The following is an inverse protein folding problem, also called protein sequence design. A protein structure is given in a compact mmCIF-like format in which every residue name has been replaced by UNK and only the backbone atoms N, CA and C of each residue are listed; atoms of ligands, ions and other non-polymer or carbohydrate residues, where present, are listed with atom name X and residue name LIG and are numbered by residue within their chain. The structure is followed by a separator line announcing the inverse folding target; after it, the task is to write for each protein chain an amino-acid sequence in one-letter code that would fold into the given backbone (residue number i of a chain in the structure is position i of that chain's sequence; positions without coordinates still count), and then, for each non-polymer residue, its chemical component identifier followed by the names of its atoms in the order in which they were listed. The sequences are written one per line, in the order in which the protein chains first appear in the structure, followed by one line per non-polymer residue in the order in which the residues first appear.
data_IF_776663466663
#
_entry.id   IF_776663466663
#
_cell.length_a   1.000
_cell.length_b   1.000
_cell.length_c   1.000
_cell.angle_alpha   90.00
_cell.angle_beta   90.00
_cell.angle_gamma   90.00
#
_symmetry.space_group_name_H-M   'P 1'
#
loop_
_entity.id
_entity.type
_entity.pdbx_description
1 polymer ?
#
# COMPACT_ATOMS: atom_id res chain seq x y z
N UNK A 1 -0.34 25.43 -19.06
CA UNK A 1 -0.75 24.14 -20.09
C UNK A 1 -0.75 22.93 -18.90
N UNK A 2 -2.08 21.67 -19.14
CA UNK A 2 -1.33 20.94 -18.29
C UNK A 2 -0.74 19.68 -19.51
N UNK A 3 0.50 19.10 -18.10
CA UNK A 3 1.10 17.95 -18.86
C UNK A 3 0.20 17.33 -19.11
N UNK A 4 0.32 16.42 -20.52
CA UNK A 4 -0.30 15.26 -20.91
C UNK A 4 0.78 14.31 -20.73
N UNK A 5 0.82 14.21 -19.70
CA UNK A 5 1.55 12.67 -19.01
C UNK A 5 1.59 11.44 -20.12
N UNK A 6 2.03 10.88 -20.57
CA UNK A 6 2.04 9.46 -21.03
C UNK A 6 1.53 8.66 -20.26
N UNK A 7 0.30 7.45 -20.36
CA UNK A 7 -0.02 6.61 -19.02
C UNK A 7 1.19 5.36 -19.51
N UNK A 8 1.82 5.22 -20.03
CA UNK A 8 3.04 4.36 -20.00
C UNK A 8 4.05 4.91 -19.18
N UNK A 9 4.09 5.79 -19.36
CA UNK A 9 5.45 6.35 -18.60
C UNK A 9 5.35 6.79 -16.96
N UNK A 10 3.79 6.71 -17.17
CA UNK A 10 3.62 6.69 -15.54
C UNK A 10 3.62 5.22 -14.61
N UNK A 11 3.23 4.32 -15.80
CA UNK A 11 3.73 2.87 -15.06
C UNK A 11 4.97 2.85 -15.02
N UNK A 12 5.91 3.25 -15.43
CA UNK A 12 7.55 2.60 -15.62
C UNK A 12 8.08 2.99 -13.73
N UNK A 13 7.08 4.20 -13.35
CA UNK A 13 7.39 4.66 -12.26
C UNK A 13 6.33 4.48 -11.14
N UNK A 14 5.82 3.11 -11.16
CA UNK A 14 4.30 2.63 -10.12
C UNK A 14 5.30 2.28 -8.94
N UNK A 15 4.79 2.55 -7.76
CA UNK A 15 4.80 2.11 -6.51
C UNK A 15 3.40 0.45 -6.52
N UNK A 16 4.69 -0.23 -5.53
CA UNK A 16 3.70 -1.47 -5.36
C UNK A 16 3.13 -1.23 -4.02
N UNK A 17 1.56 -0.90 -3.81
CA UNK A 17 1.18 -1.27 -2.23
C UNK A 17 0.74 -2.67 -2.16
N UNK A 18 1.09 -3.19 -1.49
CA UNK A 18 1.11 -4.88 -0.68
C UNK A 18 0.48 -4.72 0.46
N UNK A 19 -0.78 -5.44 0.49
CA UNK A 19 -2.07 -5.54 1.44
C UNK A 19 -1.96 -6.63 2.23
N UNK A 20 -1.45 -6.76 3.57
CA UNK A 20 -2.22 -8.49 3.99
C UNK A 20 -2.23 -8.27 5.16
N UNK A 21 -3.05 -9.40 5.35
CA UNK A 21 -4.03 -9.22 7.35
C UNK A 21 -3.20 -10.80 7.42
N UNK A 22 -3.85 -11.03 9.15
CA UNK A 22 -3.08 -12.19 10.02
C UNK A 22 -3.97 -11.43 10.64
N UNK A 23 -4.14 -13.01 11.55
CA UNK A 23 -5.37 -13.23 12.41
C UNK A 23 -5.19 -11.99 13.83
N UNK A 24 -6.15 -11.82 14.82
CA UNK A 24 -6.33 -10.75 15.37
C UNK A 24 -6.77 -9.32 15.26
N UNK A 25 -6.93 -9.12 13.53
CA UNK A 25 -6.99 -7.69 13.20
C UNK A 25 -6.01 -7.38 12.91
N UNK A 26 -5.05 -7.93 12.52
CA UNK A 26 -3.69 -7.36 11.99
C UNK A 26 -3.36 -6.80 10.26
N UNK A 27 -3.66 -5.95 10.69
CA UNK A 27 -3.18 -5.44 9.01
C UNK A 27 -2.11 -4.44 9.14
N UNK A 28 -0.83 -5.04 7.94
CA UNK A 28 0.24 -5.13 7.63
C UNK A 28 -0.27 -4.88 6.16
N UNK A 29 0.83 -3.15 5.53
CA UNK A 29 0.98 -2.82 4.35
C UNK A 29 2.10 -2.49 4.01
N UNK A 30 3.05 -2.71 2.98
CA UNK A 30 4.23 -2.47 2.28
C UNK A 30 3.66 -1.60 0.96
N UNK A 31 4.58 -0.59 1.69
CA UNK A 31 4.94 0.74 -0.36
C UNK A 31 6.16 -0.04 -0.56
N UNK A 32 6.54 -0.39 -1.95
CA UNK A 32 8.02 -0.45 -2.88
C UNK A 32 8.00 -0.10 -4.15
N UNK A 33 9.38 -0.34 -4.65
CA UNK A 33 9.23 -0.28 -6.29
C UNK A 33 8.68 -1.00 -6.65
N UNK A 34 8.70 -1.48 -8.40
CA UNK A 34 9.12 -2.68 -8.90
C UNK A 34 10.51 -3.35 -9.16
N UNK A 35 11.07 -4.05 -8.66
CA UNK A 35 12.32 -4.52 -8.67
C UNK A 35 12.59 -5.09 -10.17
N UNK A 36 11.40 -5.61 -11.42
CA UNK A 36 11.70 -6.31 -12.24
C UNK A 36 11.56 -5.50 -12.89
N UNK A 37 11.92 -4.34 -13.22
CA UNK A 37 12.00 -4.24 -14.33
C UNK A 37 13.67 -3.24 -15.08
N UNK A 38 13.99 -2.68 -13.97
CA UNK A 38 15.74 -1.81 -14.29
C UNK A 38 16.92 -2.29 -13.16
N UNK A 39 17.13 -3.66 -12.64
CA UNK A 39 17.91 -4.03 -12.19
C UNK A 39 18.02 -2.72 -10.89
N UNK A 40 16.83 -2.34 -10.68
CA UNK A 40 17.10 -1.93 -9.55
C UNK A 40 17.05 -1.77 -8.18
N UNK A 41 18.35 -1.83 -7.30
CA UNK A 41 18.61 -2.38 -5.83
C UNK A 41 17.42 -2.82 -5.24
N UNK A 42 17.24 -3.80 -4.63
CA UNK A 42 16.17 -3.75 -3.62
C UNK A 42 16.43 -2.51 -2.74
N UNK A 43 15.29 -1.93 -1.64
CA UNK A 43 15.49 -1.06 -0.77
C UNK A 43 15.67 -1.86 0.36
N UNK A 44 16.40 -1.44 0.94
CA UNK A 44 16.77 -2.19 2.34
C UNK A 44 15.38 -2.45 3.69
N UNK A 45 15.48 -3.54 3.84
CA UNK A 45 14.03 -4.10 4.81
C UNK A 45 14.84 -4.63 5.99
N UNK A 46 14.36 -4.25 7.61
CA UNK A 46 15.21 -4.31 8.29
C UNK A 46 14.81 -6.18 8.47
N UNK A 47 16.19 -6.39 8.67
CA UNK A 47 15.97 -7.91 9.28
C UNK A 47 15.63 -8.16 10.86
N UNK A 48 15.44 -9.43 11.27
CA UNK A 48 14.66 -10.12 12.06
C UNK A 48 14.14 -9.26 13.16
N UNK A 49 13.23 -8.78 12.47
CA UNK A 49 12.19 -7.96 13.28
C UNK A 49 10.80 -8.20 13.64
N UNK A 50 10.50 -9.90 12.12
CA UNK A 50 9.29 -10.17 12.16
C UNK A 50 9.53 -11.72 12.63
N UNK A 51 8.50 -12.16 12.58
CA UNK A 51 8.51 -13.34 13.86
C UNK A 51 8.53 -14.42 12.16
N UNK A 52 9.74 -15.48 12.19
CA UNK A 52 9.84 -16.36 11.10
C UNK A 52 8.70 -17.09 10.21
N UNK A 53 7.92 -16.70 11.26
CA UNK A 53 6.13 -17.58 11.13
C UNK A 53 5.31 -16.76 10.55
N UNK A 54 5.07 -15.34 10.88
CA UNK A 54 4.57 -14.56 10.25
C UNK A 54 3.58 -14.58 9.32
N UNK A 55 4.29 -14.44 7.61
CA UNK A 55 3.67 -14.83 6.44
C UNK A 55 3.30 -16.17 6.53
N UNK A 56 2.95 -17.13 6.86
CA UNK A 56 2.30 -18.70 7.20
C UNK A 56 0.97 -18.02 7.73
N UNK A 57 1.12 -17.36 8.93
CA UNK A 57 -0.03 -17.25 9.34
C UNK A 57 -1.10 -15.99 8.46
N UNK A 58 -0.79 -15.42 7.51
CA UNK A 58 -1.55 -14.50 6.54
C UNK A 58 -2.30 -15.18 5.95
N UNK A 59 -3.76 -14.46 6.38
CA UNK A 59 -5.17 -14.70 5.91
C UNK A 59 -5.08 -14.71 4.58
N UNK A 60 -6.03 -15.84 4.28
CA UNK A 60 -6.37 -15.73 2.47
C UNK A 60 -7.41 -14.88 2.48
N UNK A 61 -7.20 -13.62 1.74
CA UNK A 61 -8.06 -12.66 1.36
C UNK A 61 -9.41 -13.06 0.23
N UNK A 62 -10.87 -13.72 0.88
CA UNK A 62 -11.40 -14.53 -0.13
C UNK A 62 -12.52 -13.43 -0.93
N UNK A 63 -12.10 -12.30 0.20
CA UNK A 63 -13.62 -11.09 -0.85
C UNK A 63 -12.51 -10.15 -0.80
N UNK A 64 -12.29 -9.04 -1.55
CA UNK A 64 -12.45 -7.76 -1.12
C UNK A 64 -13.57 -6.87 -2.18
N UNK A 65 -14.17 -6.25 -0.98
CA UNK A 65 -15.49 -5.65 -1.23
C UNK A 65 -15.24 -4.37 -2.15
N UNK A 66 -15.61 -4.25 -3.55
CA UNK A 66 -15.12 -2.71 -4.16
C UNK A 66 -16.41 -2.20 -3.83
N UNK A 67 -16.41 -0.95 -3.31
CA UNK A 67 -17.86 0.03 -3.64
C UNK A 67 -17.72 1.14 -4.41
N UNK A 68 -18.74 1.89 -4.03
CA UNK A 68 -18.51 2.71 -5.24
C UNK A 68 -17.42 3.87 -5.18
N UNK A 69 -17.10 4.57 -6.07
CA UNK A 69 -16.48 5.92 -6.11
C UNK A 69 -14.50 5.28 -6.12
N UNK A 70 -13.89 4.12 -6.04
CA UNK A 70 -12.94 3.98 -6.24
C UNK A 70 -12.69 3.92 -4.71
N UNK A 71 -13.53 2.89 -3.75
CA UNK A 71 -13.25 2.52 -2.68
C UNK A 71 -13.09 0.95 -2.60
N UNK A 72 -12.34 0.41 -1.96
CA UNK A 72 -11.78 -1.19 -1.65
C UNK A 72 -11.56 -1.20 -0.24
N UNK A 73 -12.85 -2.42 0.40
CA UNK A 73 -12.47 -3.20 1.44
C UNK A 73 -11.78 -4.26 1.94
N UNK A 74 -11.87 -4.32 2.97
CA UNK A 74 -10.92 -5.87 3.09
C UNK A 74 -11.32 -6.08 4.84
N UNK A 75 -11.83 -7.20 5.24
CA UNK A 75 -12.03 -7.90 6.43
C UNK A 75 -10.76 -8.05 7.11
N UNK A 76 -10.76 -7.52 8.26
CA UNK A 76 -9.96 -7.73 9.55
C UNK A 76 -10.74 -8.85 10.42
N UNK A 77 -11.34 -8.58 11.47
CA UNK A 77 -11.59 -9.56 12.44
C UNK A 77 -13.16 -8.62 12.22
N UNK A 78 -14.02 -9.08 13.47
CA UNK A 78 -15.44 -8.87 13.44
C UNK A 78 -15.77 -7.33 13.99
N UNK A 79 -16.50 -6.84 12.76
CA UNK A 79 -17.07 -5.62 13.08
C UNK A 79 -16.01 -4.64 12.79
N UNK A 80 -14.20 -4.86 12.02
CA UNK A 80 -13.19 -4.01 11.66
C UNK A 80 -13.42 -4.59 10.39
N UNK A 81 -12.88 -3.38 9.25
CA UNK A 81 -12.27 -3.54 7.77
C UNK A 81 -11.59 -2.39 7.82
N UNK A 82 -10.54 -2.78 7.01
CA UNK A 82 -9.04 -1.68 6.50
C UNK A 82 -10.10 -1.56 4.99
N UNK A 83 -9.90 0.20 4.96
CA UNK A 83 -10.83 0.47 3.53
C UNK A 83 -9.37 1.24 2.65
N UNK A 84 -9.35 0.91 1.63
CA UNK A 84 -8.62 1.97 0.29
C UNK A 84 -8.96 2.63 -0.09
N UNK A 85 -9.10 3.98 0.13
CA UNK A 85 -9.58 4.68 -1.30
C UNK A 85 -8.26 4.96 -2.11
N UNK A 86 -8.71 4.77 -2.83
CA UNK A 86 -8.17 4.77 -4.43
C UNK A 86 -6.91 6.05 -4.56
N UNK A 87 -8.12 7.13 -4.50
CA UNK A 87 -7.84 8.39 -4.70
C UNK A 87 -8.74 9.86 -4.62
N UNK A 88 -7.74 10.55 -3.64
CA UNK A 88 -6.49 10.29 -3.34
C UNK A 88 -6.50 9.16 -2.79
N UNK A 89 -5.14 8.68 -2.08
CA UNK A 89 -4.85 7.04 -1.80
C UNK A 89 -5.18 7.60 -0.08
N UNK A 90 -6.07 7.10 0.55
CA UNK A 90 -5.74 6.81 1.98
C UNK A 90 -6.38 5.32 1.94
N UNK A 91 -5.46 5.33 3.33
CA UNK A 91 -5.92 3.63 3.71
C UNK A 91 -6.28 3.61 5.02
N UNK A 92 -7.36 3.10 5.80
CA UNK A 92 -7.88 3.40 7.06
C UNK A 92 -8.61 2.34 7.44
N UNK A 93 -8.63 2.19 8.80
CA UNK A 93 -9.47 0.82 9.33
C UNK A 93 -10.76 2.05 10.06
N UNK A 94 -11.58 0.92 9.69
CA UNK A 94 -13.26 1.32 10.39
C UNK A 94 -13.54 0.61 11.07
N UNK A 95 -14.33 0.87 12.28
CA UNK A 95 -15.79 0.46 12.99
C UNK A 95 -17.30 0.16 12.60
N UNK A 96 -17.50 -1.03 11.67
CA UNK A 96 -18.93 -0.58 11.07
C UNK A 96 -18.71 0.25 9.91
N UNK A 97 -19.46 0.93 9.21
CA UNK A 97 -19.44 1.79 7.98
C UNK A 97 -19.34 3.21 8.22
N UNK A 98 -19.10 3.51 9.86
CA UNK A 98 -18.78 5.28 10.05
C UNK A 98 -17.97 5.37 10.98
N UNK A 99 -17.17 4.70 11.78
CA UNK A 99 -16.30 4.88 12.67
C UNK A 99 -14.98 4.44 12.08
N UNK A 100 -13.93 5.86 11.56
CA UNK A 100 -12.60 5.64 11.40
C UNK A 100 -11.80 5.85 12.65
N UNK A 101 -11.28 4.81 13.07
CA UNK A 101 -10.09 4.28 14.33
C UNK A 101 -8.48 4.85 13.49
N UNK A 102 -7.81 4.31 12.44
CA UNK A 102 -6.86 5.11 12.40
C UNK A 102 -6.71 5.26 10.99
N UNK A 103 -6.41 6.55 10.01
CA UNK A 103 -6.35 6.72 8.38
C UNK A 103 -4.69 6.67 8.60
N UNK A 104 -4.45 6.28 7.25
CA UNK A 104 -2.75 6.58 6.64
C UNK A 104 -3.14 7.29 5.56
N UNK A 105 -2.37 8.43 5.31
CA UNK A 105 -2.48 9.73 4.39
C UNK A 105 -3.41 10.43 4.21
N UNK A 106 -4.56 10.80 5.20
CA UNK A 106 -5.50 11.43 5.28
C UNK A 106 -5.28 13.32 4.68
N UNK A 107 -3.98 13.66 5.70
CA UNK A 107 -3.35 14.75 5.66
C UNK A 107 -2.94 14.84 3.77
N UNK A 108 -2.27 13.88 3.38
CA UNK A 108 -1.74 13.89 1.52
C UNK A 108 -0.15 13.73 2.04
N UNK A 109 0.17 13.52 3.02
CA UNK A 109 1.91 13.67 3.52
C UNK A 109 2.63 12.28 2.75
N UNK A 110 1.68 11.26 2.28
CA UNK A 110 2.66 10.24 1.97
C UNK A 110 3.64 10.86 0.97
N UNK A 111 5.28 10.78 1.08
CA UNK A 111 5.92 10.44 0.26
C UNK A 111 6.74 9.78 0.15
N UNK A 112 7.00 9.40 -1.15
CA UNK A 112 8.09 8.03 -1.22
C UNK A 112 8.79 8.37 -2.40
N UNK A 113 10.26 8.87 -1.88
CA UNK A 113 11.47 9.26 -3.11
C UNK A 113 12.05 7.97 -3.84
N UNK A 114 11.95 8.00 -5.10
CA UNK A 114 12.13 6.96 -5.49
C UNK A 114 13.57 7.23 -6.02
N UNK A 115 14.26 5.80 -6.66
CA UNK A 115 15.73 5.57 -6.21
C UNK A 115 15.81 5.99 -7.77
N UNK A 116 17.27 6.87 -8.24
CA UNK A 116 17.64 7.72 -9.47
C UNK A 116 18.48 7.26 -10.12
N UNK A 117 18.84 7.28 -11.49
CA UNK A 117 20.40 7.44 -11.53
C UNK A 117 21.57 8.17 -11.38
N UNK A 118 22.57 8.00 -10.85
CA UNK A 118 23.33 8.74 -10.16
C UNK A 118 23.91 9.76 -11.41
N UNK A 119 23.71 10.48 -11.45
CA UNK A 119 24.40 11.67 -12.41
C UNK A 119 25.64 12.51 -11.68
N UNK A 120 26.88 12.21 -12.56
CA UNK A 120 27.88 12.51 -12.11
C UNK A 120 27.96 13.98 -11.75
N UNK A 121 27.35 14.88 -11.89
CA UNK A 121 27.35 16.37 -12.11
C UNK A 121 27.16 16.68 -10.52
N UNK A 122 26.63 16.34 -9.88
CA UNK A 122 26.84 16.72 -8.01
C UNK A 122 27.67 15.92 -7.32
#
# INVERSE_FOLDING_TARGET
VPKILNPEAEAENALILRMSVYPDGILRFKVDEDEGKDGKRKRFEVPDVLDEDLDDRRLWLQRIEHEQDGVSSVYLTTGYEAVLQHDPLEIYVRRGKHERLVSFNSKGLFHFEQLRDKNEEE
#
